data_IF_474110775829
#
_entry.id   IF_474110775829
#
_cell.length_a   1.000
_cell.length_b   1.000
_cell.length_c   1.000
_cell.angle_alpha   90.00
_cell.angle_beta   90.00
_cell.angle_gamma   90.00
#
_symmetry.space_group_name_H-M   'P 1'
#
loop_
_entity.id
_entity.type
_entity.pdbx_description
1 polymer ?
#
# COMPACT_ATOMS: atom_id res chain seq x y z
N UNK A 1 3.82 -19.66 22.13
CA UNK A 1 3.28 -18.33 21.82
C UNK A 1 2.65 -17.56 22.85
N UNK A 2 2.53 -17.73 23.76
CA UNK A 2 0.81 -17.21 24.26
C UNK A 2 0.39 -15.70 24.26
N UNK A 3 1.47 -14.79 23.84
CA UNK A 3 0.94 -13.58 23.56
C UNK A 3 -0.36 -13.71 22.63
N UNK A 4 -0.27 -14.17 21.65
CA UNK A 4 -1.55 -14.00 21.03
C UNK A 4 -2.81 -14.43 21.38
N UNK A 5 -2.69 -15.09 22.65
CA UNK A 5 -4.31 -15.38 23.39
C UNK A 5 -5.25 -14.69 24.06
N UNK A 6 -3.94 -13.71 24.62
CA UNK A 6 -4.26 -12.96 25.28
C UNK A 6 -5.80 -11.73 24.80
N UNK A 7 -7.24 -11.84 25.64
CA UNK A 7 -8.24 -11.02 25.02
C UNK A 7 -7.21 -9.66 24.84
N UNK A 8 -8.04 -8.82 24.33
CA UNK A 8 -7.78 -7.53 24.78
C UNK A 8 -9.16 -6.90 25.77
N UNK A 9 -9.06 -5.99 26.18
CA UNK A 9 -9.99 -5.17 27.00
C UNK A 9 -10.97 -4.81 26.23
N UNK A 10 -11.68 -3.47 26.80
CA UNK A 10 -12.17 -2.36 25.71
C UNK A 10 -11.25 -1.42 25.98
N UNK A 11 -10.34 -1.03 27.32
CA UNK A 11 -9.33 -0.10 27.21
C UNK A 11 -8.45 -0.27 25.96
N UNK A 12 -8.05 -1.00 25.75
CA UNK A 12 -7.06 -1.91 25.23
C UNK A 12 -7.63 -1.31 23.55
N UNK A 13 -8.75 -1.84 23.16
CA UNK A 13 -9.64 -1.48 21.65
C UNK A 13 -9.42 -0.05 21.72
N UNK A 14 -10.28 0.77 22.69
CA UNK A 14 -10.07 2.13 22.87
C UNK A 14 -8.89 3.09 22.04
N UNK A 15 -7.52 2.40 22.70
CA UNK A 15 -6.41 2.75 22.84
C UNK A 15 -5.98 2.70 21.31
N UNK A 16 -6.33 1.39 20.69
CA UNK A 16 -5.92 0.84 19.70
C UNK A 16 -6.73 1.49 18.01
N UNK A 17 -8.17 2.22 18.39
CA UNK A 17 -8.61 3.12 17.24
C UNK A 17 -8.35 4.60 18.00
N UNK A 18 -7.76 5.00 18.63
CA UNK A 18 -7.05 6.21 18.76
C UNK A 18 -6.09 5.98 18.00
N UNK A 19 -5.23 5.37 18.29
CA UNK A 19 -4.30 5.18 17.34
C UNK A 19 -4.14 4.92 15.79
N UNK A 20 -5.00 4.52 15.57
CA UNK A 20 -5.46 4.42 14.06
C UNK A 20 -5.83 6.00 13.78
N UNK A 21 -7.12 6.39 14.28
CA UNK A 21 -7.40 7.68 14.14
C UNK A 21 -5.83 8.77 13.98
N UNK A 22 -5.16 8.50 15.02
CA UNK A 22 -4.01 9.61 15.13
C UNK A 22 -2.99 8.95 13.54
N UNK A 23 -2.98 8.01 13.24
CA UNK A 23 -2.32 7.70 12.33
C UNK A 23 -2.81 8.02 10.78
N UNK A 24 -4.43 7.62 10.84
CA UNK A 24 -4.72 8.10 9.34
C UNK A 24 -4.49 9.56 9.36
N UNK A 25 -4.13 10.39 10.49
CA UNK A 25 -4.57 11.89 10.56
C UNK A 25 -3.34 12.30 10.03
N UNK A 26 -1.88 11.41 10.61
CA UNK A 26 -0.79 11.78 9.68
C UNK A 26 -0.59 11.81 8.18
N UNK A 27 -1.11 10.36 8.18
CA UNK A 27 -0.91 10.23 6.72
C UNK A 27 -1.50 11.08 5.68
N UNK A 28 -2.82 11.38 6.42
CA UNK A 28 -3.77 12.17 5.45
C UNK A 28 -2.55 13.57 5.34
N UNK A 29 -2.09 13.86 6.13
CA UNK A 29 -0.89 15.20 6.28
C UNK A 29 0.12 15.19 5.17
N UNK A 30 0.03 14.06 5.22
CA UNK A 30 1.81 13.24 4.21
C UNK A 30 1.26 13.65 2.76
N UNK A 31 0.10 13.06 2.66
CA UNK A 31 -0.54 12.57 1.22
C UNK A 31 -1.00 14.14 0.44
N UNK A 32 -1.60 15.48 1.25
CA UNK A 32 -1.83 16.79 1.22
C UNK A 32 -0.84 17.64 1.20
N UNK A 33 -0.06 17.75 1.99
CA UNK A 33 0.72 18.62 2.28
C UNK A 33 2.43 18.68 2.11
N UNK A 34 3.00 17.02 2.10
CA UNK A 34 4.54 17.10 1.96
C UNK A 34 4.84 16.80 0.94
N UNK A 35 5.53 17.99 0.07
CA UNK A 35 6.13 18.03 -1.15
C UNK A 35 7.15 16.96 -1.06
N UNK A 36 7.40 16.29 -0.45
CA UNK A 36 8.83 15.36 -0.48
C UNK A 36 7.68 13.75 -0.67
N UNK A 37 6.60 13.57 -0.21
CA UNK A 37 6.08 12.62 -0.67
C UNK A 37 5.56 12.97 -1.67
N UNK A 38 4.74 14.04 -2.27
CA UNK A 38 4.44 14.37 -3.74
C UNK A 38 5.74 13.41 -5.29
N UNK A 39 6.68 14.26 -4.65
CA UNK A 39 7.42 13.65 -5.10
C UNK A 39 8.36 12.18 -5.27
N UNK A 40 8.24 11.54 -4.49
CA UNK A 40 8.40 10.39 -3.63
C UNK A 40 7.58 9.57 -4.75
N UNK A 41 6.31 9.70 -4.78
CA UNK A 41 5.31 9.30 -5.49
C UNK A 41 5.27 9.53 -7.17
N UNK A 42 5.40 10.48 -7.43
CA UNK A 42 5.76 10.97 -9.15
C UNK A 42 7.40 9.75 -9.79
N UNK A 43 8.23 9.88 -8.72
CA UNK A 43 9.09 9.08 -9.17
C UNK A 43 8.94 7.24 -8.74
N UNK A 44 8.06 6.99 -8.00
CA UNK A 44 7.61 5.46 -7.73
C UNK A 44 6.88 4.99 -8.87
N UNK A 45 5.93 5.96 -9.41
CA UNK A 45 5.23 6.12 -10.64
C UNK A 45 5.86 5.76 -12.06
N UNK A 46 7.19 6.86 -11.94
CA UNK A 46 7.87 6.78 -12.74
C UNK A 46 8.41 5.37 -13.40
N UNK A 47 8.64 4.70 -12.45
CA UNK A 47 9.54 3.30 -12.33
C UNK A 47 8.81 2.11 -12.75
N UNK A 48 7.11 2.09 -12.12
CA UNK A 48 6.09 1.38 -12.56
C UNK A 48 5.63 1.66 -13.51
N UNK A 49 5.56 2.86 -14.24
CA UNK A 49 5.65 2.41 -16.02
C UNK A 49 7.08 2.24 -16.57
N UNK A 50 7.78 2.64 -16.15
CA UNK A 50 8.87 1.63 -16.36
C UNK A 50 9.20 0.06 -16.80
N UNK A 51 8.60 -0.31 -15.92
CA UNK A 51 8.22 -1.60 -15.65
C UNK A 51 7.19 -2.39 -16.21
N UNK A 52 6.53 -1.80 -16.50
CA UNK A 52 5.34 -2.15 -17.37
C UNK A 52 5.35 -1.77 -18.34
N UNK A 53 6.10 -0.57 -19.53
CA UNK A 53 6.76 -1.02 -20.60
C UNK A 53 7.66 -1.64 -20.74
N UNK A 54 8.64 -2.10 -19.65
CA UNK A 54 9.86 -3.19 -20.27
C UNK A 54 8.70 -4.54 -19.93
N UNK A 55 7.68 -5.02 -19.17
CA UNK A 55 6.96 -5.75 -19.66
C UNK A 55 6.44 -6.25 -21.16
N UNK A 56 5.78 -5.20 -21.77
CA UNK A 56 5.38 -5.10 -22.34
C UNK A 56 6.12 -5.48 -23.85
N UNK A 57 7.31 -4.79 -23.50
CA UNK A 57 8.16 -4.62 -24.84
C UNK A 57 8.63 -6.38 -24.86
N UNK A 58 8.64 -7.02 -23.60
CA UNK A 58 9.55 -8.03 -23.42
C UNK A 58 8.26 -9.54 -23.82
N UNK A 59 7.31 -9.16 -23.93
CA UNK A 59 5.86 -9.98 -24.66
C UNK A 59 5.93 -10.15 -26.08
N UNK A 60 6.84 -9.33 -26.61
CA UNK A 60 7.08 -9.02 -27.79
C UNK A 60 8.14 -9.85 -28.66
N UNK A 61 8.39 -9.92 -27.40
CA UNK A 61 9.66 -10.87 -28.60
C UNK A 61 10.03 -12.77 -28.28
N UNK A 62 9.82 -13.14 -27.29
CA UNK A 62 9.29 -14.47 -27.44
C UNK A 62 8.17 -15.04 -25.95
N UNK A 63 8.26 -16.41 -26.12
CA UNK A 63 7.43 -16.84 -25.29
C UNK A 63 8.02 -18.36 -24.96
N UNK A 64 9.22 -18.19 -24.73
CA UNK A 64 9.80 -19.08 -23.86
C UNK A 64 9.91 -19.19 -22.14
N UNK A 65 10.12 -19.99 -21.66
CA UNK A 65 10.20 -19.97 -20.15
C UNK A 65 10.90 -18.88 -19.09
N UNK A 66 11.94 -18.52 -19.65
CA UNK A 66 12.83 -17.64 -19.15
C UNK A 66 12.08 -15.64 -19.19
N UNK A 67 11.12 -16.20 -20.52
CA UNK A 67 10.42 -14.76 -20.97
C UNK A 67 8.95 -14.28 -20.26
N UNK A 68 8.63 -15.71 -19.68
CA UNK A 68 7.53 -15.88 -18.77
C UNK A 68 7.73 -15.44 -17.24
N UNK A 69 8.73 -15.99 -16.94
CA UNK A 69 9.47 -15.57 -15.75
C UNK A 69 9.90 -14.41 -15.24
N UNK A 70 11.02 -13.70 -16.44
CA UNK A 70 10.16 -12.07 -16.73
C UNK A 70 9.66 -11.41 -16.51
N UNK A 71 8.21 -11.70 -17.26
CA UNK A 71 6.89 -11.34 -17.50
C UNK A 71 6.93 -10.81 -15.36
N UNK A 72 6.86 -11.78 -15.05
CA UNK A 72 5.97 -12.67 -13.63
C UNK A 72 6.84 -11.52 -12.27
N UNK A 73 8.23 -11.57 -12.99
CA UNK A 73 8.75 -10.68 -11.93
C UNK A 73 8.81 -9.27 -12.19
N UNK A 74 8.51 -8.97 -13.12
CA UNK A 74 8.11 -7.86 -13.77
C UNK A 74 7.11 -6.78 -13.28
N UNK A 75 5.84 -7.71 -13.23
CA UNK A 75 4.09 -7.64 -13.00
C UNK A 75 4.34 -7.38 -11.33
N UNK A 76 5.35 -8.17 -10.25
CA UNK A 76 5.23 -8.37 -9.34
C UNK A 76 6.09 -7.48 -8.70
N UNK A 77 6.74 -7.07 -9.09
CA UNK A 77 7.77 -5.59 -8.73
C UNK A 77 7.02 -4.18 -8.86
N UNK A 78 6.55 -4.29 -10.38
CA UNK A 78 5.17 -3.26 -10.54
C UNK A 78 4.11 -2.96 -9.31
N UNK A 79 3.25 -4.43 -9.19
CA UNK A 79 2.31 -4.79 -8.27
C UNK A 79 2.48 -4.23 -6.71
N UNK A 80 3.73 -4.54 -6.20
CA UNK A 80 4.09 -4.41 -4.90
C UNK A 80 4.70 -2.39 -4.64
N UNK A 81 5.58 -2.30 -5.42
CA UNK A 81 5.60 -0.40 -5.70
C UNK A 81 3.76 0.34 -5.88
N UNK A 82 3.19 -0.21 -6.67
CA UNK A 82 1.38 0.12 -6.33
C UNK A 82 0.77 -0.29 -5.43
N UNK A 83 1.29 -1.21 -4.61
CA UNK A 83 0.77 -1.07 -3.31
C UNK A 83 1.38 -0.22 -2.03
N UNK A 84 2.84 -0.20 -2.03
CA UNK A 84 3.29 1.17 -1.58
C UNK A 84 3.04 2.21 -1.55
N UNK A 85 2.66 2.74 -2.57
CA UNK A 85 2.53 4.11 -3.25
C UNK A 85 0.71 4.48 -2.57
N UNK A 86 0.19 3.43 -2.71
CA UNK A 86 -1.40 3.20 -2.04
C UNK A 86 -1.83 3.58 -0.54
N UNK A 87 -0.74 2.64 0.01
CA UNK A 87 -0.75 2.48 1.03
C UNK A 87 -1.41 3.64 2.11
N UNK A 88 -1.14 4.71 2.44
CA UNK A 88 -0.72 5.54 2.94
C UNK A 88 -2.63 6.19 2.93
N UNK A 89 -3.39 5.98 1.28
CA UNK A 89 -4.79 6.43 1.27
C UNK A 89 -5.49 4.89 1.53
N UNK A 90 -5.13 3.99 1.27
CA UNK A 90 -6.25 2.89 1.40
C UNK A 90 -6.12 2.49 3.20
N UNK A 91 -4.55 3.28 3.85
CA UNK A 91 -5.38 3.04 5.47
C UNK A 91 -6.11 3.94 5.61
N UNK A 92 -6.11 5.05 5.25
CA UNK A 92 -7.14 6.00 5.57
C UNK A 92 -8.67 5.48 5.63
N UNK A 93 -8.65 4.69 4.26
CA UNK A 93 -10.11 4.61 4.24
C UNK A 93 -10.23 3.73 4.88
N UNK A 94 -9.63 2.34 5.02
CA UNK A 94 -9.96 1.20 6.13
C UNK A 94 -10.21 1.71 7.77
N UNK A 95 -9.59 3.01 8.00
CA UNK A 95 -9.73 3.49 9.52
C UNK A 95 -11.07 3.97 9.64
N UNK A 96 -11.34 4.70 8.25
CA UNK A 96 -12.53 5.06 8.37
C UNK A 96 -13.54 4.18 8.67
N UNK A 97 -13.87 3.52 7.65
CA UNK A 97 -14.52 2.14 7.78
C UNK A 97 -14.41 2.11 9.25
N UNK A 98 -13.49 1.20 9.89
CA UNK A 98 -13.52 1.03 11.28
C UNK A 98 -14.57 1.75 12.40
N UNK A 99 -13.97 3.20 12.03
CA UNK A 99 -14.68 4.07 13.00
C UNK A 99 -16.35 4.15 12.15
N UNK A 100 -16.37 3.97 11.23
CA UNK A 100 -17.95 3.73 10.73
C UNK A 100 -19.00 3.25 11.67
N UNK A 101 -18.05 1.74 11.51
CA UNK A 101 -19.15 0.53 11.53
C UNK A 101 -19.19 0.59 13.16
N UNK A 102 -18.90 0.94 14.15
CA UNK A 102 -19.05 1.26 15.24
C UNK A 102 -20.23 2.57 15.95
N UNK A 103 -20.36 2.93 15.22
CA UNK A 103 -21.76 4.19 15.94
C UNK A 103 -22.72 3.17 15.76
N UNK A 104 -22.74 2.26 14.93
CA UNK A 104 -24.42 1.40 14.77
C UNK A 104 -24.09 0.75 16.44
#
# INVERSE_FOLDING_TARGET
>A
MHLFKKKLTQEDIAKLKDQLIIDAGEFSKLINQDQGWKLFISKIQERIDRLRLQKANTKLITADDKTLDTIKMLEYQADILEWVIKFPSQFIADTNKKTETKEE
#
